data_IF_896184288491
#
_entry.id   IF_896184288491
#
_cell.length_a   1.000
_cell.length_b   1.000
_cell.length_c   1.000
_cell.angle_alpha   90.00
_cell.angle_beta   90.00
_cell.angle_gamma   90.00
#
_symmetry.space_group_name_H-M   'P 1'
#
loop_
_entity.id
_entity.type
_entity.pdbx_description
1 polymer ?
#
# COMPACT_ATOMS: atom_id res chain seq x y z
N UNK A 1 -0.36 17.94 -12.72
CA UNK A 1 -1.38 16.99 -12.52
C UNK A 1 -0.41 15.30 -12.95
N UNK A 2 -0.20 14.85 -11.55
CA UNK A 2 0.01 13.31 -11.15
C UNK A 2 -1.42 12.80 -11.57
N UNK A 3 -1.42 12.14 -12.77
CA UNK A 3 -2.76 11.28 -12.96
C UNK A 3 -1.90 9.72 -12.85
N UNK A 4 -2.85 8.86 -11.87
CA UNK A 4 -2.87 7.83 -11.78
C UNK A 4 -2.32 7.16 -11.17
N UNK A 5 -1.43 7.39 -10.70
CA UNK A 5 0.05 6.34 -9.94
C UNK A 5 -0.35 6.22 -8.47
N UNK A 6 -1.33 7.18 -7.83
CA UNK A 6 -2.16 6.13 -6.48
C UNK A 6 -3.04 5.71 -6.70
N UNK A 7 -3.82 5.54 -7.59
CA UNK A 7 -4.45 4.68 -8.01
C UNK A 7 -4.41 3.50 -8.61
N UNK A 8 -3.43 3.13 -9.27
CA UNK A 8 -2.06 2.38 -9.84
C UNK A 8 -1.78 1.13 -8.31
N UNK A 9 -1.49 1.80 -7.34
CA UNK A 9 -1.01 1.67 -6.49
C UNK A 9 -1.98 0.66 -5.35
N UNK A 10 -2.71 1.73 -4.89
CA UNK A 10 -3.73 0.77 -4.57
C UNK A 10 -4.56 0.07 -5.36
N UNK A 11 -4.35 -0.31 -6.55
CA UNK A 11 -4.55 -1.82 -7.55
C UNK A 11 -3.80 -2.40 -7.03
N UNK A 12 -2.45 -2.45 -6.99
CA UNK A 12 -1.51 -3.58 -6.99
C UNK A 12 -1.40 -3.85 -5.21
N UNK A 13 -1.90 -2.63 -4.24
CA UNK A 13 -1.86 -3.83 -2.95
C UNK A 13 -3.14 -4.66 -2.65
N UNK A 14 -4.44 -4.11 -3.11
CA UNK A 14 -5.12 -5.36 -3.53
C UNK A 14 -5.10 -6.56 -3.66
N UNK A 15 -4.17 -6.67 -4.78
CA UNK A 15 -3.68 -7.43 -5.68
C UNK A 15 -2.41 -8.26 -4.67
N UNK A 16 -2.03 -7.71 -4.02
CA UNK A 16 -0.91 -8.72 -3.09
C UNK A 16 -1.87 -9.02 -1.63
N UNK A 17 -2.40 -8.45 -1.58
CA UNK A 17 -3.14 -9.03 -0.59
C UNK A 17 -3.88 -10.09 -1.45
N UNK A 18 -5.06 -10.04 -1.58
CA UNK A 18 -5.20 -10.82 -2.91
C UNK A 18 -4.20 -12.08 -2.85
N UNK A 19 -3.35 -12.33 -3.30
CA UNK A 19 -1.85 -12.78 -3.37
C UNK A 19 -1.55 -13.19 -2.49
N UNK A 20 -2.13 -13.21 -1.51
CA UNK A 20 -1.82 -13.91 0.35
C UNK A 20 -0.46 -12.87 1.00
N UNK A 21 -0.35 -11.54 0.53
CA UNK A 21 0.69 -11.07 0.96
C UNK A 21 -0.04 -10.13 2.12
N UNK A 22 0.77 -10.43 3.66
CA UNK A 22 0.05 -9.73 5.03
C UNK A 22 0.82 -8.51 4.54
N UNK A 23 0.01 -7.44 5.51
CA UNK A 23 0.25 -6.01 6.14
C UNK A 23 1.62 -5.57 5.82
N UNK A 24 2.18 -6.71 7.14
CA UNK A 24 3.77 -6.16 7.45
C UNK A 24 4.42 -6.59 6.41
N UNK A 25 4.77 -7.00 5.35
CA UNK A 25 5.12 -7.29 3.77
C UNK A 25 4.48 -6.55 3.11
N UNK A 26 3.65 -5.86 2.87
CA UNK A 26 3.73 -4.83 1.76
C UNK A 26 4.15 -3.17 2.62
N UNK A 27 4.08 -3.12 4.25
CA UNK A 27 4.81 -1.90 5.01
C UNK A 27 6.22 -2.24 4.78
N UNK A 28 7.13 -3.29 4.47
CA UNK A 28 8.13 -3.26 4.77
C UNK A 28 8.90 -2.77 3.51
N UNK A 29 8.05 -3.70 2.32
CA UNK A 29 8.19 -3.63 0.88
C UNK A 29 8.15 -2.01 0.49
N UNK A 30 7.18 -1.26 1.57
CA UNK A 30 7.06 0.20 1.23
C UNK A 30 8.35 0.95 2.21
N UNK A 31 8.53 0.43 3.19
CA UNK A 31 9.55 1.36 4.02
C UNK A 31 10.92 1.04 3.09
N UNK A 32 11.17 -0.27 2.65
CA UNK A 32 12.83 -0.35 1.86
C UNK A 32 12.13 0.51 -0.12
N UNK A 33 11.13 0.84 -0.61
CA UNK A 33 10.95 2.01 -1.55
C UNK A 33 11.17 3.24 -1.18
N UNK A 34 10.86 3.70 0.47
CA UNK A 34 11.13 4.87 1.42
C UNK A 34 12.51 5.48 0.85
N UNK A 35 13.56 4.40 1.09
CA UNK A 35 14.69 4.28 1.25
C UNK A 35 15.37 5.07 -0.01
N UNK A 36 14.95 3.77 -1.18
CA UNK A 36 15.64 4.35 -2.46
C UNK A 36 15.03 5.23 -2.92
N UNK A 37 13.62 5.66 -2.84
CA UNK A 37 12.93 7.06 -3.96
C UNK A 37 12.73 8.52 -2.97
N UNK A 38 13.25 7.84 -1.42
CA UNK A 38 13.08 9.26 -0.41
C UNK A 38 11.68 9.05 -0.33
N UNK A 39 12.08 9.74 1.25
CA UNK A 39 10.84 9.87 2.09
C UNK A 39 9.60 10.95 1.95
N UNK A 40 9.67 11.57 1.22
CA UNK A 40 8.58 12.30 0.29
C UNK A 40 7.65 11.35 -0.52
N UNK A 41 8.28 10.89 -1.39
CA UNK A 41 7.51 9.10 -1.77
C UNK A 41 7.09 8.56 -0.92
N UNK A 42 7.74 7.87 -0.16
CA UNK A 42 7.27 7.05 0.96
C UNK A 42 5.89 7.85 2.16
N UNK A 43 5.98 8.79 2.25
CA UNK A 43 4.90 9.50 2.95
C UNK A 43 3.38 9.35 1.63
N UNK A 44 3.87 9.46 0.76
CA UNK A 44 2.81 9.61 -0.07
C UNK A 44 2.10 7.94 -0.22
N UNK A 45 3.13 7.17 -0.82
CA UNK A 45 2.63 5.87 -0.63
C UNK A 45 1.84 5.36 0.82
N UNK A 46 2.67 5.95 1.66
CA UNK A 46 1.61 5.05 2.68
C UNK A 46 0.52 6.05 3.55
N UNK A 47 0.31 6.91 2.90
CA UNK A 47 -0.92 7.46 2.77
C UNK A 47 -2.45 6.53 2.16
N UNK A 48 -1.49 6.29 0.53
CA UNK A 48 -2.74 5.31 0.00
C UNK A 48 -2.70 4.02 0.68
N UNK A 49 -1.44 3.21 0.97
CA UNK A 49 -1.72 1.98 1.91
C UNK A 49 -2.49 2.34 2.67
N UNK A 50 -2.46 3.09 3.83
CA UNK A 50 -3.43 3.19 5.14
C UNK A 50 -4.59 3.17 4.79
N UNK A 51 -5.69 3.93 3.48
CA UNK A 51 -6.86 4.10 3.00
C UNK A 51 -6.96 2.58 2.58
N UNK A 52 -6.32 1.88 1.67
CA UNK A 52 -6.63 0.55 1.08
C UNK A 52 -6.73 -0.76 2.29
N UNK A 53 -5.35 -0.63 2.99
CA UNK A 53 -5.24 -1.74 4.04
C UNK A 53 -6.78 -1.64 5.04
N UNK A 54 -6.82 0.06 5.22
CA UNK A 54 -8.02 0.08 6.76
C UNK A 54 -10.03 -0.44 5.87
N UNK A 55 -9.47 -0.06 4.39
CA UNK A 55 -10.50 -0.72 3.56
C UNK A 55 -11.03 -2.20 3.85
N UNK A 56 -9.81 -2.65 3.28
CA UNK A 56 -9.66 -4.52 3.37
C UNK A 56 -10.02 -4.73 4.53
N UNK A 57 -9.30 -4.38 5.70
CA UNK A 57 -9.47 -4.74 6.95
C UNK A 57 -11.17 -4.28 7.20
N UNK A 58 -11.82 -3.71 7.37
CA UNK A 58 -12.94 -3.16 6.71
C UNK A 58 -14.50 -4.44 6.30
N UNK A 59 -13.95 -4.65 5.19
CA UNK A 59 -14.25 -6.00 3.93
C UNK A 59 -14.04 -7.27 4.66
N UNK A 60 -13.19 -7.62 5.65
CA UNK A 60 -12.65 -8.78 6.13
C UNK A 60 -12.07 -9.32 5.32
N UNK A 61 -11.13 -8.70 4.20
CA UNK A 61 -10.00 -9.41 3.54
C UNK A 61 -8.71 -9.49 3.56
N UNK A 62 -8.45 -8.51 4.76
CA UNK A 62 -7.04 -8.63 5.44
C UNK A 62 -7.40 -8.74 7.13
N UNK A 63 -6.79 -9.81 7.47
CA UNK A 63 -6.86 -9.83 8.61
C UNK A 63 -6.11 -8.95 9.75
N UNK A 64 -6.68 -8.56 10.71
CA UNK A 64 -6.14 -7.44 11.89
C UNK A 64 -5.06 -8.03 12.46
#
# INVERSE_FOLDING_TARGET
MSQGKEAELAGHIRGAVNNGCTEIEIQETMLQTSVYCGVPTGVSMFRVADKVISQLKAEGLLKA
#
